data_IF_110727936513
#
_entry.id   IF_110727936513
#
_cell.length_a   1.000
_cell.length_b   1.000
_cell.length_c   1.000
_cell.angle_alpha   90.00
_cell.angle_beta   90.00
_cell.angle_gamma   90.00
#
_symmetry.space_group_name_H-M   'P 1'
#
loop_
_entity.id
_entity.type
_entity.pdbx_description
1 polymer ?
#
# COMPACT_ATOMS: atom_id res chain seq x y z
N UNK A 1 49.41 -69.04 3.25
CA UNK A 1 48.40 -68.83 2.24
C UNK A 1 47.35 -70.00 2.65
N UNK A 2 45.77 -69.33 1.76
CA UNK A 2 45.54 -67.68 1.66
C UNK A 2 43.97 -67.91 2.31
N UNK A 3 43.53 -66.72 2.87
CA UNK A 3 41.97 -66.33 2.53
C UNK A 3 40.80 -66.86 1.88
N UNK A 4 39.56 -66.73 2.31
CA UNK A 4 38.99 -65.58 3.13
C UNK A 4 37.78 -65.69 3.18
N UNK A 5 36.63 -65.92 3.91
CA UNK A 5 34.87 -66.15 4.12
C UNK A 5 34.36 -65.53 4.67
N UNK A 6 34.75 -63.70 4.88
CA UNK A 6 33.38 -62.90 5.70
C UNK A 6 32.85 -62.20 4.19
N UNK A 7 31.73 -62.03 4.23
CA UNK A 7 31.41 -61.18 3.04
C UNK A 7 29.71 -61.34 3.70
N UNK A 8 29.57 -60.31 4.80
CA UNK A 8 28.39 -59.79 5.30
C UNK A 8 28.14 -58.83 3.87
N UNK A 9 26.46 -58.80 3.28
CA UNK A 9 25.68 -58.25 2.43
C UNK A 9 25.17 -57.23 3.39
N UNK A 10 26.09 -55.94 2.96
CA UNK A 10 24.98 -54.83 3.59
C UNK A 10 24.56 -54.07 2.23
N UNK A 11 23.32 -54.37 1.69
CA UNK A 11 22.95 -53.28 0.78
C UNK A 11 22.16 -52.07 1.17
N UNK A 12 23.38 -50.94 1.08
CA UNK A 12 22.86 -49.78 1.24
C UNK A 12 21.87 -48.83 -0.10
N UNK A 13 21.01 -48.59 0.26
CA UNK A 13 20.37 -47.75 -0.87
C UNK A 13 20.40 -46.80 -0.73
N UNK A 14 21.39 -46.34 -1.66
CA UNK A 14 21.70 -44.57 -1.84
C UNK A 14 20.00 -44.47 -3.11
N UNK A 15 19.36 -43.57 -2.48
CA UNK A 15 18.20 -43.09 -2.91
C UNK A 15 19.32 -41.36 -3.78
N UNK A 16 19.37 -41.03 -4.39
CA UNK A 16 19.92 -40.01 -5.19
C UNK A 16 18.63 -39.30 -5.77
N UNK A 17 17.74 -38.11 -4.98
CA UNK A 17 17.29 -37.52 -5.76
C UNK A 17 18.19 -36.36 -6.35
N UNK A 18 18.06 -36.62 -7.21
CA UNK A 18 17.98 -35.34 -8.43
C UNK A 18 16.93 -34.07 -8.45
N UNK A 19 17.38 -33.29 -8.34
CA UNK A 19 16.63 -31.69 -7.72
C UNK A 19 17.15 -31.29 -9.02
N UNK A 20 16.32 -32.00 -10.21
CA UNK A 20 16.57 -30.69 -11.50
C UNK A 20 16.46 -29.25 -10.86
N UNK A 21 17.35 -28.82 -10.90
CA UNK A 21 17.68 -26.88 -10.62
C UNK A 21 16.17 -26.52 -11.90
N UNK A 22 15.34 -26.61 -12.19
CA UNK A 22 13.32 -25.41 -13.11
C UNK A 22 14.63 -24.35 -12.95
N UNK A 23 15.49 -23.64 -13.44
CA UNK A 23 15.35 -22.02 -13.51
C UNK A 23 14.03 -21.85 -13.71
N UNK A 24 13.88 -20.72 -12.50
CA UNK A 24 12.25 -20.05 -12.75
C UNK A 24 13.17 -18.61 -13.68
N UNK A 25 12.21 -18.47 -14.48
CA UNK A 25 12.78 -17.14 -15.58
C UNK A 25 12.78 -16.01 -14.50
N UNK A 26 13.55 -15.27 -13.75
CA UNK A 26 13.33 -13.97 -13.05
C UNK A 26 13.04 -13.07 -14.09
N UNK A 27 11.06 -12.67 -13.94
CA UNK A 27 10.55 -11.71 -14.78
C UNK A 27 11.21 -10.35 -14.37
N UNK A 28 11.89 -9.85 -14.95
CA UNK A 28 12.66 -8.54 -15.31
C UNK A 28 11.13 -7.37 -14.88
N UNK A 29 11.42 -7.04 -13.39
CA UNK A 29 10.31 -6.00 -13.23
C UNK A 29 10.75 -4.32 -13.35
N UNK A 30 9.64 -3.90 -14.27
CA UNK A 30 10.21 -2.32 -14.33
C UNK A 30 10.47 -1.65 -12.79
N UNK A 31 11.15 -0.55 -12.19
CA UNK A 31 10.49 -0.10 -10.92
C UNK A 31 9.42 1.01 -11.55
N UNK A 32 8.54 0.88 -10.01
CA UNK A 32 7.34 2.50 -10.94
C UNK A 32 7.74 3.72 -10.44
N UNK A 33 7.70 4.53 -11.94
CA UNK A 33 7.97 5.70 -12.22
C UNK A 33 6.61 6.75 -12.32
N UNK A 34 5.46 5.90 -12.08
CA UNK A 34 4.46 6.93 -12.17
C UNK A 34 4.23 7.67 -10.52
N UNK A 35 4.54 9.02 -10.45
CA UNK A 35 4.86 9.70 -8.95
C UNK A 35 3.28 9.96 -9.03
N UNK A 36 2.77 10.91 -9.64
CA UNK A 36 1.12 10.64 -9.04
C UNK A 36 0.05 9.90 -8.62
N UNK A 37 -0.48 10.14 -7.61
CA UNK A 37 -1.51 9.21 -7.29
C UNK A 37 -2.64 9.62 -6.96
N UNK A 38 -3.41 9.19 -8.38
CA UNK A 38 -5.06 9.92 -8.50
C UNK A 38 -5.84 9.36 -7.62
N UNK A 39 -7.26 9.69 -7.16
CA UNK A 39 -8.21 9.38 -6.97
C UNK A 39 -8.55 9.28 -5.16
N UNK A 40 -7.13 10.25 -4.93
CA UNK A 40 -7.24 10.23 -3.52
C UNK A 40 -7.74 11.68 -3.48
N UNK A 41 -9.03 12.09 -3.12
CA UNK A 41 -9.72 13.38 -2.73
C UNK A 41 -9.72 14.37 -1.46
N UNK A 42 -9.26 15.56 -1.15
CA UNK A 42 -9.45 15.86 -0.34
C UNK A 42 -10.07 16.08 0.41
N UNK A 43 -10.73 15.71 2.39
CA UNK A 43 -11.60 15.87 3.15
C UNK A 43 -12.51 16.95 2.74
N UNK A 44 -13.65 16.90 2.95
CA UNK A 44 -15.14 17.75 3.03
C UNK A 44 -15.95 17.00 3.36
N UNK A 45 -16.32 18.58 4.69
CA UNK A 45 -17.43 18.60 5.65
C UNK A 45 -19.02 17.43 5.16
N UNK A 46 -18.75 16.32 5.66
CA UNK A 46 -20.29 15.68 5.22
C UNK A 46 -19.73 14.83 3.97
N UNK A 47 -18.93 14.47 3.44
CA UNK A 47 -18.37 13.56 2.49
C UNK A 47 -17.84 12.60 3.13
N UNK A 48 -18.40 11.24 2.87
CA UNK A 48 -17.50 9.88 2.86
C UNK A 48 -15.81 9.63 2.45
N UNK A 49 -15.06 9.18 3.69
CA UNK A 49 -13.77 8.95 2.82
C UNK A 49 -13.71 8.26 1.85
N UNK A 50 -12.69 7.82 0.82
CA UNK A 50 -12.71 6.86 -0.43
C UNK A 50 -11.62 6.44 0.29
N UNK A 51 -11.67 4.77 -0.04
CA UNK A 51 -11.21 3.92 0.50
C UNK A 51 -10.06 2.69 -0.60
N UNK A 52 -9.98 3.65 -1.77
CA UNK A 52 -8.92 3.31 -2.67
C UNK A 52 -8.41 4.50 -3.37
N UNK A 53 -7.06 4.26 -3.47
CA UNK A 53 -6.79 5.20 -5.10
C UNK A 53 -7.29 5.21 -6.43
N UNK A 54 -7.36 5.93 -7.31
CA UNK A 54 -7.56 4.97 -9.00
C UNK A 54 -6.72 4.68 -9.55
N UNK A 55 -6.64 3.43 -9.67
CA UNK A 55 -5.76 2.53 -10.39
C UNK A 55 -5.32 3.20 -11.52
N UNK A 56 -3.53 3.02 -11.27
CA UNK A 56 -2.92 3.31 -12.63
C UNK A 56 -2.75 2.35 -13.49
N UNK A 57 -1.17 2.46 -14.57
CA UNK A 57 -1.23 1.43 -15.74
C UNK A 57 0.05 0.42 -14.51
N UNK A 58 0.49 1.00 -13.67
CA UNK A 58 1.65 0.13 -12.96
C UNK A 58 1.26 -0.29 -11.39
N UNK A 59 0.41 0.47 -10.48
CA UNK A 59 0.10 -0.10 -8.84
C UNK A 59 -1.67 0.20 -9.29
N UNK A 60 -1.98 -0.63 -7.91
CA UNK A 60 -3.18 0.02 -7.42
C UNK A 60 -3.29 0.45 -6.32
N UNK A 61 -3.90 0.94 -5.18
CA UNK A 61 -3.70 1.31 -3.97
C UNK A 61 -4.47 1.30 -2.60
N UNK A 62 -4.64 1.21 -1.52
CA UNK A 62 -6.00 1.11 -0.57
C UNK A 62 -5.39 2.10 -0.03
N UNK A 63 -6.88 3.09 0.62
CA UNK A 63 -6.30 4.03 1.79
C UNK A 63 -7.03 3.86 2.88
N UNK A 64 -6.50 4.12 3.96
CA UNK A 64 -7.09 4.24 5.47
C UNK A 64 -6.92 5.53 5.66
N UNK A 65 -7.42 6.28 6.34
CA UNK A 65 -8.03 7.37 6.76
C UNK A 65 -7.84 7.38 9.22
N UNK A 66 -7.50 8.39 9.09
CA UNK A 66 -6.96 8.66 10.19
C UNK A 66 -8.04 10.37 10.51
N UNK A 67 -8.45 10.45 11.44
CA UNK A 67 -9.40 10.11 12.22
C UNK A 67 -10.33 9.33 11.17
N UNK A 68 -10.88 8.15 11.44
CA UNK A 68 -12.12 7.10 10.87
C UNK A 68 -13.44 8.02 11.02
N UNK A 69 -13.36 8.81 10.55
CA UNK A 69 -14.81 9.53 10.96
C UNK A 69 -15.37 9.51 9.49
N UNK A 70 -16.87 8.71 9.34
CA UNK A 70 -17.62 8.74 8.01
C UNK A 70 -18.97 9.19 8.85
N UNK A 71 -19.43 10.31 8.08
CA UNK A 71 -18.76 11.23 7.13
C UNK A 71 -17.56 12.36 7.97
N UNK A 72 -16.58 12.92 6.65
CA UNK A 72 -15.64 13.11 7.47
C UNK A 72 -16.52 14.56 8.22
N UNK A 73 -15.47 15.24 9.32
CA UNK A 73 -16.00 16.17 10.42
C UNK A 73 -15.28 17.37 10.15
N UNK A 74 -15.76 18.74 10.77
CA UNK A 74 -15.69 20.28 10.17
C UNK A 74 -14.03 20.49 11.00
N UNK A 75 -13.57 21.51 10.96
CA UNK A 75 -12.33 21.94 11.69
C UNK A 75 -11.16 20.63 11.58
N UNK A 76 -11.18 20.01 11.05
CA UNK A 76 -10.56 18.43 11.82
C UNK A 76 -9.48 18.37 10.16
N UNK A 77 -8.31 17.77 10.83
CA UNK A 77 -7.05 17.76 10.07
C UNK A 77 -7.50 16.04 9.83
N UNK A 78 -6.90 15.52 8.84
CA UNK A 78 -7.18 14.10 8.24
C UNK A 78 -5.96 13.68 7.87
N UNK A 79 -5.65 12.39 7.81
CA UNK A 79 -4.66 11.35 7.48
C UNK A 79 -4.73 10.35 6.68
N UNK A 80 -4.45 10.46 5.36
CA UNK A 80 -4.79 9.43 4.59
C UNK A 80 -3.37 8.49 4.82
N UNK A 81 -3.40 7.18 4.80
CA UNK A 81 -2.07 6.15 4.54
C UNK A 81 -2.73 5.69 3.49
N UNK A 82 -1.62 5.50 2.44
CA UNK A 82 -1.72 4.49 1.11
C UNK A 82 -1.04 3.90 0.93
N UNK A 83 -1.64 2.45 0.53
CA UNK A 83 -0.63 0.96 0.29
C UNK A 83 -1.07 0.93 -0.74
N UNK A 84 0.49 0.57 -1.63
CA UNK A 84 0.59 0.32 -3.07
C UNK A 84 0.35 -0.79 -2.90
N UNK A 85 0.17 -1.56 -4.18
CA UNK A 85 0.22 -2.84 -4.48
C UNK A 85 0.54 -3.01 -6.07
N UNK A 86 1.87 -3.26 -6.22
CA UNK A 86 2.57 -3.10 -7.73
C UNK A 86 1.73 -4.05 -8.85
N UNK A 87 1.55 -3.75 -9.79
CA UNK A 87 0.93 -4.67 -10.76
C UNK A 87 1.77 -5.76 -11.95
N UNK A 88 1.23 -6.46 -12.18
CA UNK A 88 2.35 -7.78 -12.89
C UNK A 88 3.41 -6.95 -13.74
N UNK A 89 5.17 -7.10 -13.70
CA UNK A 89 5.49 -6.45 -14.14
C UNK A 89 6.51 -5.34 -13.77
N UNK A 90 6.09 -4.88 -12.81
CA UNK A 90 6.44 -3.46 -11.73
C UNK A 90 6.54 -4.00 -10.58
N UNK A 91 8.30 -3.36 -9.59
CA UNK A 91 8.30 -3.34 -8.17
C UNK A 91 8.53 -2.03 -7.60
N UNK A 92 8.05 -2.08 -6.22
CA UNK A 92 8.23 -1.11 -5.67
C UNK A 92 9.60 -0.98 -5.22
N UNK A 93 10.34 -2.20 -4.65
CA UNK A 93 12.17 -2.26 -4.44
C UNK A 93 12.75 -0.84 -5.57
N UNK A 94 13.03 -0.04 -5.35
CA UNK A 94 13.67 0.95 -5.92
C UNK A 94 13.34 2.31 -6.36
N UNK A 95 11.91 2.66 -6.09
CA UNK A 95 11.22 3.66 -5.67
C UNK A 95 12.05 4.55 -4.04
N UNK A 96 12.73 6.05 -4.77
CA UNK A 96 12.84 6.82 -3.88
C UNK A 96 12.33 6.76 -2.34
N UNK A 97 12.61 7.66 -1.75
CA UNK A 97 12.17 8.79 -0.60
C UNK A 97 11.43 9.30 -1.27
N UNK A 98 10.05 10.08 -0.81
CA UNK A 98 9.78 11.15 -1.07
C UNK A 98 9.20 11.19 -2.92
N UNK A 99 9.24 10.15 -3.31
CA UNK A 99 8.95 10.26 -4.67
C UNK A 99 7.45 10.03 -5.05
N UNK A 100 6.01 9.79 -4.48
CA UNK A 100 5.04 10.09 -4.24
C UNK A 100 4.20 11.61 -4.51
N UNK A 101 3.41 11.97 -5.25
CA UNK A 101 2.82 13.08 -5.02
C UNK A 101 1.22 12.58 -5.34
N UNK A 102 -0.01 13.54 -4.02
CA UNK A 102 -1.00 13.50 -3.74
C UNK A 102 -1.94 14.43 -3.86
N UNK A 103 -2.56 15.15 -4.70
CA UNK A 103 -3.59 15.92 -4.83
C UNK A 103 -3.79 16.57 -3.38
N UNK A 104 -3.42 18.35 -2.96
CA UNK A 104 -4.71 18.46 -2.25
C UNK A 104 -4.32 18.23 -0.50
N UNK A 105 -3.03 17.64 -0.59
CA UNK A 105 -2.38 17.39 0.53
C UNK A 105 -1.69 19.27 0.67
N UNK A 106 -1.26 18.86 2.43
CA UNK A 106 -0.41 19.80 3.27
C UNK A 106 1.33 18.85 2.94
N UNK A 107 1.37 17.80 3.36
CA UNK A 107 2.43 17.07 3.11
C UNK A 107 1.87 15.27 2.81
N UNK A 108 2.99 15.41 1.94
CA UNK A 108 3.03 13.77 1.30
C UNK A 108 4.37 13.09 1.46
N UNK A 109 4.30 11.81 2.21
CA UNK A 109 6.01 11.47 2.63
C UNK A 109 5.51 10.01 2.20
N UNK A 110 6.64 9.32 1.76
CA UNK A 110 6.82 7.85 1.62
C UNK A 110 8.43 7.18 1.85
N UNK A 111 8.61 6.70 2.64
CA UNK A 111 9.55 6.08 3.12
C UNK A 111 9.93 5.25 1.60
N UNK A 112 11.16 5.17 1.26
CA UNK A 112 11.88 4.31 0.61
C UNK A 112 11.73 3.01 0.22
N UNK A 113 11.59 2.82 -1.15
CA UNK A 113 11.02 0.78 -1.18
C UNK A 113 10.21 0.48 -0.52
N UNK A 114 8.97 1.43 0.02
CA UNK A 114 7.92 0.52 0.86
C UNK A 114 6.89 0.73 0.52
N UNK A 115 6.25 1.49 -0.90
CA UNK A 115 5.21 1.49 -0.97
C UNK A 115 3.80 1.75 0.03
N UNK A 116 4.86 2.54 0.62
CA UNK A 116 3.47 3.16 1.58
C UNK A 116 3.43 4.49 1.73
N UNK A 117 2.64 5.25 1.72
CA UNK A 117 2.16 6.92 1.69
C UNK A 117 1.84 7.47 2.84
N UNK A 118 2.29 8.47 3.54
CA UNK A 118 1.45 9.31 4.53
C UNK A 118 0.89 10.37 3.85
N UNK A 119 -0.34 10.73 3.31
CA UNK A 119 -0.73 12.31 2.87
C UNK A 119 -1.32 12.95 3.89
N UNK A 120 -1.05 14.03 4.73
CA UNK A 120 -1.37 14.91 5.41
C UNK A 120 -2.60 15.80 4.73
N UNK A 121 -3.29 16.10 4.95
CA UNK A 121 -4.73 16.83 4.35
C UNK A 121 -5.01 18.36 5.58
N UNK A 122 -5.33 19.19 4.45
CA UNK A 122 -5.55 20.49 5.46
C UNK A 122 -6.65 20.58 6.35
N UNK A 123 -6.98 20.93 7.06
CA UNK A 123 -8.30 21.17 8.09
C UNK A 123 -9.57 21.35 7.52
N UNK A 124 -10.83 20.28 7.26
CA UNK A 124 -11.61 20.50 6.52
C UNK A 124 -12.77 22.26 7.20
N UNK A 125 -13.14 22.78 6.65
CA UNK A 125 -14.09 23.59 6.52
C UNK A 125 -15.25 23.65 7.42
N UNK A 126 -15.14 24.53 8.69
CA UNK A 126 -15.67 24.75 10.08
C UNK A 126 -17.27 24.23 9.47
N UNK A 127 -18.13 23.88 10.89
CA UNK A 127 -19.42 23.08 10.31
C UNK A 127 -20.19 24.78 10.49
N UNK A 128 -20.82 25.13 10.02
CA UNK A 128 -21.43 26.74 9.98
C UNK A 128 -23.14 26.23 10.35
N UNK A 129 -23.59 26.67 11.98
CA UNK A 129 -24.76 26.42 12.23
C UNK A 129 -25.39 27.58 11.93
N UNK A 130 -26.31 27.47 11.35
CA UNK A 130 -27.18 28.32 10.94
C UNK A 130 -28.59 28.49 11.77
N UNK A 131 -27.93 29.59 12.96
CA UNK A 131 -29.14 29.97 14.04
C UNK A 131 -30.53 30.58 13.81
N UNK A 132 -30.92 30.91 12.27
CA UNK A 132 -32.01 31.39 11.68
C UNK A 132 -32.93 30.14 11.95
N UNK A 133 -32.69 29.08 11.59
CA UNK A 133 -33.68 27.75 11.66
C UNK A 133 -34.37 26.92 12.42
N UNK A 134 -33.94 27.90 14.31
CA UNK A 134 -34.37 27.12 15.01
C UNK A 134 -36.25 28.09 15.17
N UNK A 135 -36.62 27.06 15.27
CA UNK A 135 -37.97 27.87 15.31
C UNK A 135 -38.36 28.24 17.00
N UNK A 136 -39.00 29.40 17.24
CA UNK A 136 -39.16 29.28 18.87
C UNK A 136 -37.80 30.37 19.64
N UNK A 137 -37.27 31.04 18.65
CA UNK A 137 -36.09 31.93 20.03
C UNK A 137 -36.74 33.51 20.50
N UNK A 138 -37.50 33.36 20.61
CA UNK A 138 -38.36 35.07 21.21
C UNK A 138 -37.43 35.26 22.41
N UNK A 139 -36.97 36.67 21.65
CA UNK A 139 -36.34 36.94 22.94
C UNK A 139 -37.22 37.93 24.49
#
# INVERSE_FOLDING_TARGET
MRTRYWKAVLATVLATVLVVGVAIPTLAQTVIDIAAVPGVTAPVLGASPVAAITETAQYTGAVVWAPTDDPFLGAQVYTATITLTAKAGYTLPGVAEDFFTVAGVTTDTNPASSGVITAVFPATAAAVIDIAAVPGVTA
#
